data_IF_319515059566
#
_entry.id   IF_319515059566
#
_cell.length_a   1.000
_cell.length_b   1.000
_cell.length_c   1.000
_cell.angle_alpha   90.00
_cell.angle_beta   90.00
_cell.angle_gamma   90.00
#
_symmetry.space_group_name_H-M   'P 1'
#
loop_
_entity.id
_entity.type
_entity.pdbx_description
1 polymer ?
#
# COMPACT_ATOMS: atom_id res chain seq x y z
N UNK A 1 4.12 -18.41 14.84
CA UNK A 1 4.20 -17.53 14.00
C UNK A 1 5.01 -18.47 12.69
N UNK A 2 4.47 -18.46 11.60
CA UNK A 2 5.39 -19.22 10.48
C UNK A 2 6.15 -17.80 10.11
N UNK A 3 7.41 -18.15 10.47
CA UNK A 3 8.74 -16.82 9.99
C UNK A 3 9.08 -17.40 8.30
N UNK A 4 8.61 -18.20 7.40
CA UNK A 4 8.74 -18.00 6.02
C UNK A 4 7.46 -17.79 5.42
N UNK A 5 7.55 -16.59 4.58
CA UNK A 5 6.95 -16.09 3.37
C UNK A 5 7.06 -17.44 2.46
N UNK A 6 6.24 -17.67 1.45
CA UNK A 6 6.49 -18.91 0.87
C UNK A 6 5.51 -18.19 -0.45
N UNK A 7 5.37 -18.33 -1.87
CA UNK A 7 4.66 -17.82 -2.93
C UNK A 7 5.47 -19.10 -3.82
N UNK A 8 4.82 -19.76 -4.62
CA UNK A 8 4.98 -20.55 -5.69
C UNK A 8 5.37 -19.62 -6.84
N UNK A 9 6.81 -20.59 -7.34
CA UNK A 9 8.20 -19.29 -8.27
C UNK A 9 7.51 -19.14 -9.98
N UNK A 10 6.31 -19.99 -10.06
CA UNK A 10 5.91 -20.16 -11.53
C UNK A 10 4.44 -19.52 -11.44
N UNK A 11 3.76 -19.04 -10.07
CA UNK A 11 2.55 -18.27 -10.01
C UNK A 11 2.34 -17.45 -10.89
N UNK A 12 1.03 -17.39 -11.33
CA UNK A 12 0.53 -15.81 -11.80
C UNK A 12 0.18 -14.87 -10.73
N UNK A 13 -0.29 -13.64 -10.68
CA UNK A 13 -0.38 -12.39 -9.85
C UNK A 13 -1.61 -12.85 -8.95
N UNK A 14 -2.74 -13.42 -9.26
CA UNK A 14 -3.73 -14.11 -8.88
C UNK A 14 -3.21 -15.21 -7.70
N UNK A 15 -2.87 -15.91 -8.38
CA UNK A 15 -2.01 -17.20 -7.29
C UNK A 15 -1.42 -16.93 -6.08
N UNK A 16 -0.07 -16.01 -6.69
CA UNK A 16 0.77 -15.08 -5.33
C UNK A 16 -0.19 -14.73 -4.10
N UNK A 17 -1.39 -13.79 -4.60
CA UNK A 17 -1.98 -13.05 -3.67
C UNK A 17 -2.82 -13.98 -3.11
N UNK A 18 -3.44 -15.32 -3.54
CA UNK A 18 -3.95 -16.26 -3.18
C UNK A 18 -2.99 -17.07 -1.86
N UNK A 19 -1.71 -17.18 -1.87
CA UNK A 19 -1.18 -17.97 -1.44
C UNK A 19 -1.14 -16.75 -0.14
N UNK A 20 -0.84 -15.67 -0.35
CA UNK A 20 0.32 -14.74 0.50
C UNK A 20 -0.86 -14.06 1.69
N UNK A 21 -2.24 -13.97 0.98
CA UNK A 21 -3.25 -13.29 1.85
C UNK A 21 -3.22 -14.40 3.23
N UNK A 22 -3.18 -15.62 3.59
CA UNK A 22 -3.64 -16.70 4.74
C UNK A 22 -2.05 -16.29 5.22
N UNK A 23 -0.98 -16.26 4.86
CA UNK A 23 0.43 -15.76 5.47
C UNK A 23 0.46 -14.57 6.16
N UNK A 24 0.15 -13.61 5.50
CA UNK A 24 -0.16 -12.26 5.84
C UNK A 24 -0.86 -12.54 7.47
N UNK A 25 -1.94 -12.93 7.34
CA UNK A 25 -2.58 -12.92 8.41
C UNK A 25 -2.26 -14.06 10.17
N UNK A 26 -1.64 -14.95 9.56
CA UNK A 26 -0.74 -15.74 10.51
C UNK A 26 0.12 -15.07 11.12
N UNK A 27 1.31 -14.15 10.22
CA UNK A 27 2.06 -13.46 10.80
C UNK A 27 2.10 -12.46 11.73
N UNK A 28 1.11 -12.08 11.93
CA UNK A 28 0.71 -10.60 12.63
C UNK A 28 -0.50 -11.13 13.36
N UNK A 29 -0.34 -12.67 13.95
CA UNK A 29 -1.53 -13.47 14.51
C UNK A 29 -1.10 -13.18 16.42
N UNK A 30 -1.32 -12.59 16.89
CA UNK A 30 -1.09 -12.44 18.12
C UNK A 30 0.65 -11.08 18.37
N UNK A 31 0.73 -10.47 17.64
CA UNK A 31 1.37 -9.15 18.09
C UNK A 31 0.89 -7.98 18.22
N UNK A 32 0.87 -7.49 19.53
CA UNK A 32 0.04 -6.09 19.65
C UNK A 32 0.36 -5.06 19.00
N UNK A 33 2.05 -5.12 18.88
CA UNK A 33 2.33 -3.50 18.02
C UNK A 33 2.15 -3.49 16.89
N UNK A 34 1.47 -2.40 16.47
CA UNK A 34 1.06 -1.67 14.84
C UNK A 34 2.15 -1.77 13.81
N UNK A 35 3.16 -1.05 14.36
CA UNK A 35 4.09 -0.46 13.73
C UNK A 35 5.09 -1.94 12.91
N UNK A 36 4.95 -2.84 13.73
CA UNK A 36 5.55 -4.06 13.97
C UNK A 36 4.85 -4.83 12.51
N UNK A 37 3.55 -5.16 13.14
CA UNK A 37 2.62 -5.94 12.22
C UNK A 37 2.90 -5.16 10.39
N UNK A 38 2.08 -4.00 10.58
CA UNK A 38 2.72 -2.98 9.54
C UNK A 38 3.77 -2.89 8.67
N UNK A 39 4.89 -3.31 9.06
CA UNK A 39 6.00 -3.25 8.64
C UNK A 39 6.52 -4.51 8.25
N UNK A 40 5.87 -5.53 9.11
CA UNK A 40 5.74 -7.24 8.57
C UNK A 40 5.34 -7.29 7.13
N UNK A 41 4.30 -6.70 7.11
CA UNK A 41 3.05 -6.67 6.13
C UNK A 41 3.50 -6.09 4.96
N UNK A 42 4.60 -4.85 4.91
CA UNK A 42 4.85 -4.52 3.58
C UNK A 42 6.08 -5.44 3.61
N UNK A 43 7.15 -5.74 4.28
CA UNK A 43 8.34 -6.78 3.64
C UNK A 43 7.60 -8.35 2.96
N UNK A 44 6.47 -8.73 3.57
CA UNK A 44 6.63 -9.39 3.08
C UNK A 44 5.44 -9.60 1.54
N UNK A 45 4.84 -8.34 1.36
CA UNK A 45 4.77 -8.01 0.14
C UNK A 45 5.23 -7.64 -0.65
N UNK A 46 6.64 -6.75 -0.58
CA UNK A 46 7.76 -6.76 -0.99
C UNK A 46 7.88 -7.73 -1.84
N UNK A 47 8.63 -8.89 -0.83
CA UNK A 47 9.33 -10.20 -1.13
C UNK A 47 8.25 -10.98 -2.10
N UNK A 48 6.97 -11.14 -1.72
CA UNK A 48 6.12 -11.91 -2.75
C UNK A 48 5.86 -11.73 -4.02
N UNK A 49 5.58 -10.36 -4.04
CA UNK A 49 5.25 -9.04 -5.43
C UNK A 49 6.40 -8.50 -6.16
N UNK A 50 6.96 -8.55 -5.22
CA UNK A 50 8.51 -7.58 -6.19
C UNK A 50 8.09 -6.70 -6.58
N UNK A 51 7.33 -5.93 -5.87
CA UNK A 51 6.47 -4.29 -6.07
C UNK A 51 8.30 -3.57 -6.16
N UNK A 52 8.26 -2.73 -6.67
CA UNK A 52 8.81 -1.66 -6.76
C UNK A 52 9.26 -1.22 -5.29
N UNK A 53 7.94 -0.48 -5.32
CA UNK A 53 8.07 0.22 -3.74
C UNK A 53 6.45 -0.34 -3.21
N UNK A 54 6.44 -0.19 -1.96
CA UNK A 54 5.45 -0.78 -1.18
C UNK A 54 5.38 -0.05 0.10
N UNK A 55 4.18 0.71 0.39
CA UNK A 55 4.46 1.06 2.25
C UNK A 55 2.88 1.70 2.23
N UNK A 56 3.07 2.36 3.63
CA UNK A 56 1.72 3.05 3.95
C UNK A 56 2.12 4.45 4.50
N UNK A 57 1.07 5.09 4.57
CA UNK A 57 0.87 6.35 5.02
C UNK A 57 -0.49 6.93 5.56
N UNK A 58 -0.27 7.20 7.07
CA UNK A 58 -1.21 7.12 8.00
C UNK A 58 -1.40 8.82 7.95
N UNK A 59 -3.27 8.73 8.29
CA UNK A 59 -3.74 10.01 8.53
C UNK A 59 -3.42 10.64 9.72
N UNK A 60 -2.46 11.48 9.69
CA UNK A 60 -2.33 12.21 10.92
C UNK A 60 -2.94 13.77 11.09
N UNK A 61 -2.72 14.03 12.21
CA UNK A 61 -3.91 15.20 12.43
C UNK A 61 -2.58 16.20 13.42
N UNK A 62 -2.70 17.62 12.79
CA UNK A 62 -1.41 18.51 13.43
C UNK A 62 -2.95 19.50 13.83
N UNK A 63 -2.06 20.74 14.67
CA UNK A 63 -2.89 21.56 15.00
C UNK A 63 -3.49 22.39 14.07
N UNK A 64 -3.06 22.38 12.96
CA UNK A 64 -3.36 23.34 11.82
C UNK A 64 -4.36 22.34 10.67
N UNK A 65 -3.56 21.29 10.43
CA UNK A 65 -3.87 20.49 9.33
C UNK A 65 -3.79 19.06 9.49
N UNK A 66 -4.78 18.06 8.35
CA UNK A 66 -4.01 16.56 8.28
C UNK A 66 -3.79 16.59 6.98
N UNK A 67 -2.37 15.89 7.25
CA UNK A 67 -1.99 14.93 6.23
C UNK A 67 -1.81 13.77 5.95
N UNK A 68 -1.22 12.84 5.11
CA UNK A 68 -0.79 11.46 4.84
C UNK A 68 0.88 11.46 5.45
N UNK A 69 1.17 10.80 6.63
CA UNK A 69 2.72 10.54 6.86
C UNK A 69 3.20 9.72 6.43
N UNK A 70 4.75 8.96 6.22
CA UNK A 70 5.18 8.07 5.78
C UNK A 70 4.99 7.21 7.03
N UNK A 71 4.61 6.24 7.02
CA UNK A 71 4.95 4.94 7.47
C UNK A 71 5.84 3.79 7.37
N UNK A 72 5.34 2.29 7.87
CA UNK A 72 6.64 1.24 7.30
C UNK A 72 6.46 1.19 5.78
N UNK A 73 7.89 0.66 4.74
CA UNK A 73 7.69 0.79 4.08
C UNK A 73 8.73 -0.19 3.39
N UNK A 74 8.89 -0.37 1.88
CA UNK A 74 10.15 -1.15 1.86
C UNK A 74 10.42 -0.45 -0.06
N UNK A 75 11.57 -0.12 -0.28
CA UNK A 75 11.69 0.51 -1.35
C UNK A 75 12.69 1.90 -1.19
N UNK A 76 12.85 2.37 -2.18
CA UNK A 76 14.25 3.68 -2.19
C UNK A 76 13.19 4.87 -1.46
N UNK A 77 13.52 5.83 -0.80
CA UNK A 77 13.24 6.77 -0.30
C UNK A 77 12.09 7.62 -0.95
N UNK A 78 11.33 7.79 0.07
CA UNK A 78 9.76 8.65 -0.66
C UNK A 78 9.64 9.52 0.47
N UNK A 79 8.44 10.43 -0.37
CA UNK A 79 8.33 11.85 0.00
C UNK A 79 7.52 11.43 1.74
N UNK A 80 7.93 12.09 3.09
CA UNK A 80 7.57 12.35 4.13
C UNK A 80 5.89 12.41 4.40
N UNK A 81 5.28 13.21 3.42
CA UNK A 81 4.35 14.15 3.70
C UNK A 81 3.75 14.18 2.82
N UNK A 82 2.09 14.07 2.48
CA UNK A 82 1.76 14.21 1.38
C UNK A 82 0.04 15.11 1.43
N UNK A 83 -0.16 16.10 1.09
CA UNK A 83 -1.33 17.12 1.37
C UNK A 83 -2.56 16.26 0.83
N UNK A 84 -4.01 16.72 1.13
CA UNK A 84 -5.10 16.46 0.97
C UNK A 84 -5.58 16.61 -0.71
N UNK A 85 -5.79 15.62 -1.62
CA UNK A 85 -6.11 15.82 -2.31
C UNK A 85 -5.14 15.89 -3.60
N UNK A 86 -4.07 15.59 -3.39
CA UNK A 86 -2.74 15.85 -3.66
C UNK A 86 -1.84 14.57 -4.22
N UNK A 87 -1.43 14.21 -5.30
CA UNK A 87 -0.93 13.26 -5.63
C UNK A 87 -1.74 12.04 -6.01
N UNK A 88 -1.48 10.79 -6.54
CA UNK A 88 -2.32 10.06 -6.41
C UNK A 88 -2.54 9.45 -5.02
N UNK A 89 -2.22 9.32 -4.04
CA UNK A 89 -1.99 9.02 -2.66
C UNK A 89 -2.96 9.93 -2.07
N UNK A 90 -2.99 11.37 -2.00
CA UNK A 90 -3.93 12.13 -1.68
C UNK A 90 -5.22 12.56 -2.06
N UNK A 91 -5.62 11.93 -3.70
CA UNK A 91 -6.39 12.03 -4.23
C UNK A 91 -7.15 10.68 -3.70
N UNK A 92 -6.91 9.60 -3.86
CA UNK A 92 -7.18 8.18 -3.24
C UNK A 92 -8.11 8.74 -1.88
N UNK A 93 -7.00 9.24 -0.75
CA UNK A 93 -7.95 10.06 0.34
C UNK A 93 -8.43 10.74 0.13
N UNK A 94 -9.03 11.44 -1.10
CA UNK A 94 -10.06 12.83 -1.00
C UNK A 94 -11.00 11.90 -1.47
N UNK A 95 -11.12 10.59 -2.46
CA UNK A 95 -12.22 10.58 -3.01
C UNK A 95 -12.67 9.13 -2.14
N UNK A 96 -11.95 8.84 -1.65
CA UNK A 96 -12.21 7.35 -0.85
C UNK A 96 -12.26 6.49 -1.01
N UNK A 97 -11.64 6.22 -2.34
CA UNK A 97 -11.74 4.84 -3.51
C UNK A 97 -10.10 4.65 -4.02
N UNK A 98 -9.88 3.23 -4.06
CA UNK A 98 -8.44 2.98 -4.95
C UNK A 98 -8.63 3.05 -6.14
N UNK A 99 -7.52 4.29 -6.49
CA UNK A 99 -6.88 4.80 -7.42
C UNK A 99 -6.11 3.68 -8.20
N UNK A 100 -6.11 3.25 -9.49
CA UNK A 100 -5.04 2.82 -10.14
C UNK A 100 -4.74 3.72 -11.36
N UNK A 101 -3.12 3.82 -11.21
CA UNK A 101 -2.62 5.06 -12.32
C UNK A 101 -1.88 3.91 -13.49
N UNK A 102 -2.22 3.85 -14.97
CA UNK A 102 -1.40 3.30 -15.71
C UNK A 102 -0.10 3.78 -16.15
N UNK A 103 0.17 5.45 -15.91
CA UNK A 103 0.92 5.68 -16.43
C UNK A 103 1.21 7.11 -15.98
N UNK A 104 1.93 7.40 -14.69
CA UNK A 104 2.11 8.26 -13.36
C UNK A 104 2.77 9.50 -14.15
N UNK A 105 3.56 9.57 -15.10
CA UNK A 105 3.46 10.67 -16.38
C UNK A 105 2.26 11.73 -16.80
N UNK A 106 1.18 11.05 -16.43
CA UNK A 106 0.29 11.30 -17.23
C UNK A 106 -1.11 11.44 -16.28
N UNK A 107 -0.88 11.61 -14.43
CA UNK A 107 -1.56 11.37 -13.53
C UNK A 107 -1.83 13.24 -13.80
N UNK A 108 -2.75 13.75 -13.65
CA UNK A 108 -2.85 15.17 -13.31
C UNK A 108 -1.99 16.07 -12.11
N UNK A 109 -1.90 16.46 -11.79
CA UNK A 109 -0.63 17.00 -10.03
C UNK A 109 -0.35 15.82 -9.66
N UNK A 110 0.83 14.90 -10.37
CA UNK A 110 0.77 14.06 -9.84
C UNK A 110 2.42 14.43 -8.79
N UNK A 111 2.40 13.81 -8.09
CA UNK A 111 4.05 14.25 -7.55
C UNK A 111 4.50 13.18 -7.39
N UNK A 112 5.74 13.55 -8.06
CA UNK A 112 6.92 12.15 -8.15
C UNK A 112 7.73 12.54 -7.32
N UNK A 113 7.30 11.45 -6.37
CA UNK A 113 8.58 11.35 -5.07
C UNK A 113 10.08 10.66 -5.93
N UNK A 114 9.87 9.88 -6.49
CA UNK A 114 11.00 8.85 -7.27
C UNK A 114 10.63 9.14 -9.54
N UNK A 115 11.33 9.34 -9.57
CA UNK A 115 11.37 9.61 -11.16
C UNK A 115 11.63 7.67 -11.88
N UNK A 116 11.80 7.25 -11.07
CA UNK A 116 11.48 5.42 -11.82
C UNK A 116 9.95 5.03 -11.82
N UNK A 117 9.26 5.67 -10.94
CA UNK A 117 8.10 4.83 -10.65
C UNK A 117 7.30 5.39 -12.29
N UNK A 118 6.34 4.23 -12.26
CA UNK A 118 5.66 4.35 -13.81
C UNK A 118 4.52 3.86 -13.90
N UNK A 119 3.98 2.88 -13.38
CA UNK A 119 2.42 3.27 -12.54
C UNK A 119 2.23 2.95 -11.12
N UNK A 120 1.01 3.23 -10.79
CA UNK A 120 0.76 3.85 -9.39
C UNK A 120 -0.49 2.70 -8.59
N UNK A 121 -0.84 2.35 -7.80
CA UNK A 121 -2.17 1.85 -7.31
C UNK A 121 -2.30 2.31 -5.14
N UNK A 122 -2.96 3.05 -5.47
CA UNK A 122 -3.07 3.54 -4.01
C UNK A 122 -4.25 3.07 -3.09
N UNK A 123 -4.58 2.56 -2.20
CA UNK A 123 -5.51 1.64 -1.90
C UNK A 123 -6.02 2.17 -0.49
N UNK A 124 -7.24 3.13 -0.25
CA UNK A 124 -7.77 3.72 1.27
C UNK A 124 -7.88 2.45 2.55
N UNK A 125 -7.44 2.99 3.35
CA UNK A 125 -7.58 1.81 4.78
C UNK A 125 -8.92 2.86 5.51
N UNK A 126 -9.49 1.80 5.51
CA UNK A 126 -11.12 2.42 6.38
C UNK A 126 -11.13 2.14 7.59
N UNK A 127 -10.80 2.95 9.26
CA UNK A 127 -11.62 2.29 10.36
C UNK A 127 -12.87 2.95 10.78
N UNK A 128 -13.21 2.77 11.29
CA UNK A 128 -15.17 3.13 11.75
C UNK A 128 -15.33 4.30 10.66
N UNK A 129 -15.43 4.04 9.51
CA UNK A 129 -15.95 4.60 8.51
C UNK A 129 -15.32 6.02 7.75
N UNK A 130 -13.93 6.05 8.52
CA UNK A 130 -12.97 7.23 8.40
C UNK A 130 -11.71 6.39 7.15
N UNK A 131 -10.70 7.26 6.67
CA UNK A 131 -9.88 6.72 6.05
C UNK A 131 -8.96 7.59 7.08
N UNK A 132 -7.91 6.09 7.68
CA UNK A 132 -7.23 6.51 8.62
C UNK A 132 -5.60 6.20 7.78
N UNK A 133 -5.56 5.47 6.99
CA UNK A 133 -4.45 5.62 5.77
C UNK A 133 -4.57 5.37 4.64
N UNK A 134 -3.32 4.90 4.05
CA UNK A 134 -3.52 4.25 2.15
C UNK A 134 -2.47 3.82 2.07
N UNK A 135 -2.92 2.51 1.45
CA UNK A 135 -1.64 1.80 1.35
C UNK A 135 -0.93 2.04 -0.17
N UNK A 136 0.15 2.55 -0.37
CA UNK A 136 0.45 2.93 -2.03
C UNK A 136 2.02 1.92 -2.46
N UNK A 137 1.48 1.54 -3.34
CA UNK A 137 2.47 0.43 -4.04
C UNK A 137 2.62 1.02 -5.62
N UNK A 138 4.28 1.06 -6.21
CA UNK A 138 5.02 1.32 -7.28
C UNK A 138 5.06 0.37 -8.17
N UNK A 139 5.08 0.80 -9.51
CA UNK A 139 5.76 0.11 -10.29
C UNK A 139 6.86 0.88 -11.63
N UNK A 140 8.17 0.47 -11.69
CA UNK A 140 9.08 1.00 -12.93
C UNK A 140 8.56 0.83 -14.09
N UNK A 141 7.27 -0.35 -14.35
CA UNK A 141 6.65 -0.47 -15.62
C UNK A 141 5.64 0.42 -15.44
N UNK A 142 5.04 0.55 -16.49
CA UNK A 142 3.84 0.93 -17.05
C UNK A 142 2.64 0.24 -16.94
N UNK A 143 1.14 0.32 -16.68
CA UNK A 143 -0.19 -0.77 -16.39
C UNK A 143 0.40 -2.21 -15.76
N UNK A 144 0.85 -1.84 -14.86
CA UNK A 144 1.62 -2.98 -13.90
C UNK A 144 0.44 -3.39 -12.81
N UNK A 145 -0.13 -2.89 -12.61
CA UNK A 145 -1.49 -2.73 -11.59
C UNK A 145 -2.68 -3.11 -12.39
N UNK A 146 -3.80 -3.68 -12.21
CA UNK A 146 -4.69 -4.20 -12.48
C UNK A 146 -5.63 -5.00 -11.31
N UNK A 147 -7.17 -5.24 -12.28
CA UNK A 147 -8.73 -5.16 -11.08
C UNK A 147 -7.99 -6.12 -10.17
N UNK A 148 -6.79 -7.33 -10.57
CA UNK A 148 -6.23 -8.28 -9.24
C UNK A 148 -5.62 -7.38 -8.31
N UNK A 149 -4.68 -6.70 -8.41
CA UNK A 149 -3.98 -5.86 -7.39
C UNK A 149 -5.05 -5.23 -6.73
N UNK A 150 -6.31 -4.60 -7.55
CA UNK A 150 -7.27 -4.01 -6.50
C UNK A 150 -7.61 -5.14 -5.57
N UNK A 151 -8.45 -6.06 -5.88
CA UNK A 151 -9.11 -6.77 -5.79
C UNK A 151 -8.52 -7.45 -4.07
N UNK A 152 -7.15 -7.52 -4.26
CA UNK A 152 -6.35 -8.41 -3.18
C UNK A 152 -5.55 -7.30 -2.12
N UNK A 153 -5.61 -6.30 -2.68
CA UNK A 153 -4.81 -5.13 -1.80
C UNK A 153 -5.88 -4.51 -0.95
N UNK A 154 -7.01 -4.70 -1.69
CA UNK A 154 -8.52 -4.03 -0.77
C UNK A 154 -8.60 -5.04 0.77
N UNK A 155 -8.40 -6.27 -0.14
CA UNK A 155 -8.57 -7.43 1.23
C UNK A 155 -6.92 -7.07 2.75
N UNK A 156 -6.01 -6.68 2.09
CA UNK A 156 -4.85 -6.43 2.35
C UNK A 156 -5.24 -5.34 3.46
N UNK A 157 -5.90 -3.91 2.82
CA UNK A 157 -6.52 -2.75 3.60
C UNK A 157 -7.53 -3.19 4.76
N UNK A 158 -8.20 -4.00 4.66
CA UNK A 158 -9.23 -4.64 5.32
C UNK A 158 -8.52 -5.17 6.95
N UNK A 159 -7.54 -5.84 6.38
CA UNK A 159 -6.62 -6.49 7.42
C UNK A 159 -5.89 -5.21 8.41
N UNK A 160 -5.19 -4.59 7.75
CA UNK A 160 -4.70 -3.35 8.50
C UNK A 160 -5.37 -2.70 8.74
N UNK A 161 -6.64 -2.62 8.82
CA UNK A 161 -7.78 -1.65 9.18
C UNK A 161 -7.70 -2.38 10.82
N UNK A 162 -7.79 -3.47 10.99
CA UNK A 162 -8.18 -3.92 12.35
C UNK A 162 -6.32 -4.23 12.93
N UNK A 163 -5.82 -3.64 12.47
CA UNK A 163 -4.31 -3.55 13.17
C UNK A 163 -4.03 -2.19 13.61
N UNK A 164 -4.36 -1.21 13.06
CA UNK A 164 -4.18 -0.13 13.14
C UNK A 164 -5.64 0.44 14.47
#
# INVERSE_FOLDING_TARGET
>A
MSEDISVPVDADKEEKYIALLPQLRALVDGEPDSIANVANIMAALKYAMNFFWVGIYFVQKNSEKEELVLGPFQGPVACTRIAFGKGVCGTAWQDGKTIIVEDVDKFPGHISCNSLSRSEIVIPVFKDNKICAVIDVDSINVSDFDSVDRKYLEQVSVLLAQLL
#
